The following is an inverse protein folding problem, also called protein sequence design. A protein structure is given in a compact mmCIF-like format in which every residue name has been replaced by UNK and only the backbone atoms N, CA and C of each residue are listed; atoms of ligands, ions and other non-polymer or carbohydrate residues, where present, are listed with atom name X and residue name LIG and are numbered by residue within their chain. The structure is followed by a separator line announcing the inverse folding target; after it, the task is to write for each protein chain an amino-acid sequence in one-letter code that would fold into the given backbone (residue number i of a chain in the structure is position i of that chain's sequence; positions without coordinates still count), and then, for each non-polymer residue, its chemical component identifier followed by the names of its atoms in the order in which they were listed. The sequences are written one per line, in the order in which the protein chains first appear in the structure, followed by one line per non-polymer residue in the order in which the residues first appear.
data_IF_113514323245
#
_entry.id   IF_113514323245
#
_cell.length_a   1.000
_cell.length_b   1.000
_cell.length_c   1.000
_cell.angle_alpha   90.00
_cell.angle_beta   90.00
_cell.angle_gamma   90.00
#
_symmetry.space_group_name_H-M   'P 1'
#
loop_
_entity.id
_entity.type
_entity.pdbx_description
1 polymer ?
#
# COMPACT_ATOMS: atom_id res chain seq x y z
N UNK A 1 -7.67 18.14 -15.56
CA UNK A 1 -7.01 18.04 -14.19
C UNK A 1 -6.14 17.29 -14.07
N UNK A 2 -5.09 18.32 -13.71
CA UNK A 2 -4.00 17.98 -13.61
C UNK A 2 -3.65 17.42 -11.73
N UNK A 3 -3.85 15.89 -11.41
CA UNK A 3 -3.10 15.74 -10.55
C UNK A 3 -1.57 16.01 -10.52
N UNK A 4 -1.19 17.11 -9.51
CA UNK A 4 0.19 17.33 -8.86
C UNK A 4 -0.02 16.27 -7.78
N UNK A 5 0.94 14.85 -7.82
CA UNK A 5 1.52 14.04 -7.42
C UNK A 5 2.48 15.21 -6.83
N UNK A 6 2.35 15.48 -5.81
CA UNK A 6 3.93 16.40 -5.41
C UNK A 6 4.89 15.56 -5.26
N UNK A 7 5.97 16.66 -5.26
CA UNK A 7 7.25 16.05 -5.71
C UNK A 7 7.70 14.71 -4.12
N UNK A 8 7.63 13.34 -4.46
CA UNK A 8 7.74 12.28 -3.27
C UNK A 8 8.95 13.25 -1.64
N UNK A 9 8.11 13.16 -1.49
CA UNK A 9 8.71 13.72 0.04
C UNK A 9 10.13 12.65 0.26
N UNK A 10 10.97 12.68 0.16
CA UNK A 10 12.12 11.10 0.18
C UNK A 10 12.64 11.84 1.61
N UNK A 11 11.83 11.09 2.75
CA UNK A 11 12.87 11.34 4.19
C UNK A 11 14.22 10.93 4.37
N UNK A 12 14.20 10.28 3.62
CA UNK A 12 15.60 9.91 3.91
C UNK A 12 15.97 9.15 2.38
N UNK A 13 17.41 9.10 1.68
CA UNK A 13 18.05 8.80 0.59
C UNK A 13 17.67 6.89 0.86
N UNK A 14 16.50 6.80 0.24
CA UNK A 14 16.60 5.25 -0.09
C UNK A 14 17.04 4.38 -0.80
N UNK A 15 18.34 4.32 -0.23
CA UNK A 15 19.25 2.90 -1.20
C UNK A 15 18.68 2.03 -0.91
N UNK A 16 17.57 1.50 -2.34
CA UNK A 16 17.14 0.38 -2.21
C UNK A 16 18.19 -0.94 -2.61
N UNK A 17 17.84 -1.69 -1.82
CA UNK A 17 18.40 -2.79 -1.31
C UNK A 17 18.13 -4.03 -2.52
N UNK A 18 19.19 -4.29 -3.44
CA UNK A 18 18.80 -5.04 -4.91
C UNK A 18 18.10 -6.29 -4.30
N UNK A 19 18.42 -6.68 -2.87
CA UNK A 19 18.35 -8.10 -2.44
C UNK A 19 17.23 -7.95 -1.82
N UNK A 20 15.87 -6.26 -1.56
CA UNK A 20 14.79 -6.36 -1.40
C UNK A 20 13.71 -7.02 -1.24
N UNK A 21 13.80 -7.44 -2.65
CA UNK A 21 13.20 -8.39 -3.47
C UNK A 21 12.65 -9.16 -3.37
N UNK A 22 13.85 -9.84 -2.56
CA UNK A 22 13.74 -11.23 -2.03
C UNK A 22 12.53 -11.36 -1.22
N UNK A 23 12.49 -12.98 -0.65
CA UNK A 23 11.71 -13.53 0.10
C UNK A 23 12.36 -13.49 1.45
N UNK A 24 12.56 -12.23 1.94
CA UNK A 24 12.73 -12.11 3.48
C UNK A 24 11.36 -12.20 3.93
N UNK A 25 11.65 -12.24 5.19
CA UNK A 25 9.96 -13.10 5.96
C UNK A 25 9.83 -11.95 6.64
N UNK A 26 9.46 -10.76 6.07
CA UNK A 26 9.01 -8.81 6.08
C UNK A 26 7.90 -9.20 5.10
N UNK A 27 6.59 -8.74 5.79
CA UNK A 27 5.40 -8.47 5.13
C UNK A 27 5.79 -6.99 4.14
N UNK A 28 5.06 -6.75 3.37
CA UNK A 28 5.39 -5.46 2.32
C UNK A 28 4.20 -4.38 3.09
N UNK A 29 4.34 -3.10 2.98
CA UNK A 29 3.77 -2.51 3.58
C UNK A 29 3.29 -1.46 2.81
N UNK A 30 2.26 -0.85 2.02
CA UNK A 30 1.47 0.48 1.57
C UNK A 30 0.94 1.76 1.80
N UNK A 31 1.04 2.83 1.67
CA UNK A 31 0.26 3.73 1.44
C UNK A 31 0.00 4.78 0.95
N UNK A 32 -0.86 5.58 0.85
CA UNK A 32 -1.25 6.58 0.30
C UNK A 32 -1.78 7.94 1.09
N UNK A 33 -1.45 9.18 0.53
CA UNK A 33 -2.16 10.19 1.41
C UNK A 33 -2.40 11.17 0.62
N UNK A 34 -3.41 12.01 0.50
CA UNK A 34 -3.79 13.02 -0.44
C UNK A 34 -4.22 12.50 -1.94
N UNK A 35 -4.84 11.77 -1.80
CA UNK A 35 -5.48 10.46 -2.97
C UNK A 35 -6.68 11.45 -3.05
N UNK A 36 -7.50 11.48 -4.24
CA UNK A 36 -8.22 12.51 -4.38
C UNK A 36 -9.64 11.45 -3.91
N UNK A 37 -11.13 12.03 -3.62
CA UNK A 37 -11.73 11.26 -3.48
C UNK A 37 -11.95 10.24 -2.54
N UNK A 38 -12.40 9.29 -2.97
CA UNK A 38 -12.44 7.73 -2.30
C UNK A 38 -11.22 6.91 -3.05
N UNK A 39 -10.22 7.51 -3.71
CA UNK A 39 -9.30 6.10 -4.30
C UNK A 39 -8.12 6.00 -3.17
N UNK A 40 -8.16 6.40 -2.62
CA UNK A 40 -6.75 6.10 -1.36
C UNK A 40 -6.95 4.74 -1.50
N UNK A 41 -8.31 3.98 -0.59
CA UNK A 41 -8.25 2.36 -0.42
C UNK A 41 -7.64 1.15 -1.54
N UNK A 42 -8.28 1.91 -3.13
CA UNK A 42 -7.85 1.11 -4.08
C UNK A 42 -6.53 1.39 -4.74
N UNK A 43 -5.89 2.49 -4.34
CA UNK A 43 -4.24 2.70 -4.66
C UNK A 43 -3.93 1.80 -3.66
N UNK A 44 -4.02 1.74 -2.54
CA UNK A 44 -3.46 0.29 -1.69
C UNK A 44 -3.07 -0.27 -1.85
N UNK A 45 -4.50 -1.36 -2.41
CA UNK A 45 -5.24 -2.34 -2.65
C UNK A 45 -4.20 -2.69 -3.73
N UNK A 46 -3.64 -1.94 -5.27
CA UNK A 46 -3.05 -2.31 -6.10
C UNK A 46 -1.64 -2.12 -5.48
N UNK A 47 -1.30 -1.53 -4.73
CA UNK A 47 0.31 -1.29 -4.09
C UNK A 47 0.49 -2.88 -3.55
N UNK A 48 -0.37 -2.71 -2.62
CA UNK A 48 -0.56 -4.63 -2.06
C UNK A 48 -0.29 -5.63 -2.89
N UNK A 49 -0.96 -5.78 -3.85
CA UNK A 49 -1.13 -6.61 -4.89
C UNK A 49 0.30 -6.57 -5.96
N UNK A 50 1.41 -5.59 -6.14
CA UNK A 50 2.44 -5.51 -6.56
C UNK A 50 3.68 -6.09 -5.43
N UNK A 51 3.08 -6.08 -3.94
CA UNK A 51 4.25 -6.32 -2.87
C UNK A 51 3.70 -7.76 -2.68
N UNK A 52 2.91 -8.87 -3.15
CA UNK A 52 2.74 -10.14 -3.18
C UNK A 52 3.82 -10.99 -2.75
N UNK A 53 4.63 -10.71 -3.88
CA UNK A 53 6.07 -11.58 -3.60
C UNK A 53 6.56 -11.27 -1.92
N UNK A 54 6.19 -10.99 -1.43
CA UNK A 54 6.69 -10.67 0.24
C UNK A 54 6.11 -11.55 1.27
N UNK A 55 4.27 -11.48 0.58
CA UNK A 55 3.29 -12.53 1.48
C UNK A 55 2.20 -12.62 1.31
N UNK A 56 2.03 -13.98 1.21
CA UNK A 56 0.48 -14.81 0.75
C UNK A 56 -0.42 -15.08 1.88
N UNK A 57 -0.20 -15.03 3.00
CA UNK A 57 -0.45 -15.74 4.34
C UNK A 57 -1.91 -14.41 4.43
N UNK A 58 -1.85 -13.24 4.86
CA UNK A 58 -2.72 -12.38 4.73
C UNK A 58 -2.51 -10.93 4.47
N UNK A 59 -3.09 -10.23 4.23
CA UNK A 59 -3.03 -8.48 3.98
C UNK A 59 -4.26 -7.91 5.04
N UNK A 60 -4.38 -6.52 4.87
CA UNK A 60 -5.45 -5.87 5.16
C UNK A 60 -5.16 -4.14 4.93
N UNK A 61 -6.12 -3.44 4.83
CA UNK A 61 -6.63 -2.20 4.48
C UNK A 61 -6.92 -1.05 5.32
N UNK A 62 -6.88 -0.03 5.87
CA UNK A 62 -7.52 0.55 6.38
C UNK A 62 -7.02 2.08 6.19
N UNK A 63 -8.43 2.56 6.10
CA UNK A 63 -8.21 4.18 5.11
C UNK A 63 -9.14 5.10 6.25
N UNK A 64 -8.99 6.16 6.43
CA UNK A 64 -9.90 7.00 7.05
C UNK A 64 -10.58 8.17 6.25
N UNK A 65 -11.73 8.70 6.58
CA UNK A 65 -12.51 9.47 5.55
C UNK A 65 -13.00 10.57 6.68
N UNK A 66 -12.73 11.82 6.65
CA UNK A 66 -13.60 13.07 7.37
C UNK A 66 -12.82 12.19 9.18
N UNK A 67 -13.66 11.45 9.48
CA UNK A 67 -13.93 11.02 11.51
C UNK A 67 -13.59 9.55 11.39
N UNK A 68 -14.20 8.86 10.12
CA UNK A 68 -14.58 7.60 10.02
C UNK A 68 -13.30 6.34 9.41
N UNK A 69 -13.13 5.76 10.29
CA UNK A 69 -12.23 4.48 10.07
C UNK A 69 -13.25 3.30 9.58
N UNK A 70 -12.40 2.98 8.29
CA UNK A 70 -12.46 1.83 7.50
C UNK A 70 -11.50 0.50 7.63
N UNK A 71 -11.68 -0.63 7.94
CA UNK A 71 -10.85 -1.57 7.98
C UNK A 71 -10.98 -2.73 7.14
N UNK A 72 -10.69 -3.49 6.26
CA UNK A 72 -10.68 -4.87 5.99
C UNK A 72 -9.67 -5.72 5.42
N UNK A 73 -9.61 -6.53 6.06
CA UNK A 73 -8.88 -7.97 6.81
C UNK A 73 -8.67 -9.13 5.82
N UNK A 74 -8.08 -9.58 5.22
CA UNK A 74 -8.09 -11.24 4.09
C UNK A 74 -7.04 -12.02 4.48
N UNK A 75 -7.42 -12.71 4.86
CA UNK A 75 -6.45 -14.31 4.82
C UNK A 75 -6.16 -14.75 3.71
N UNK A 76 -5.02 -15.53 3.38
CA UNK A 76 -4.96 -15.93 1.93
C UNK A 76 -4.82 -14.82 1.01
N UNK A 77 -4.48 -15.53 0.04
CA UNK A 77 -4.68 -14.41 -1.61
C UNK A 77 -5.80 -14.47 -1.88
N UNK A 78 -7.12 -13.77 -0.99
CA UNK A 78 -8.29 -13.77 -1.26
C UNK A 78 -7.72 -12.11 -2.46
N UNK A 79 -8.39 -12.00 -3.55
CA UNK A 79 -7.91 -11.05 -4.28
C UNK A 79 -8.64 -9.61 -3.83
N UNK A 80 -7.43 -8.71 -3.66
CA UNK A 80 -8.40 -7.34 -3.01
C UNK A 80 -8.63 -6.51 -4.02
N UNK A 81 -10.65 -6.69 -4.38
CA UNK A 81 -11.06 -6.34 -5.42
C UNK A 81 -12.16 -5.59 -5.32
#
# INVERSE_FOLDING_TARGET
MTHQIADPVVHRDHFRDPDDDQLRLECGVCGVWGADEDEGSTIVALGLHALQHRGQEACGIASVKDTRFHTERLAHQAHVA
#
